data_IF_281603129317
#
_entry.id   IF_281603129317
#
_cell.length_a   1.000
_cell.length_b   1.000
_cell.length_c   1.000
_cell.angle_alpha   90.00
_cell.angle_beta   90.00
_cell.angle_gamma   90.00
#
_symmetry.space_group_name_H-M   'P 1'
#
loop_
_entity.id
_entity.type
_entity.pdbx_description
1 polymer ?
#
# COMPACT_ATOMS: atom_id res chain seq x y z
N UNK A 1 -12.21 -19.43 18.62
CA UNK A 1 -12.79 -18.51 19.10
C UNK A 1 -13.28 -17.31 18.51
N UNK A 2 -14.27 -16.83 18.62
CA UNK A 2 -14.97 -15.90 17.97
C UNK A 2 -15.63 -14.80 19.12
N UNK A 3 -15.12 -13.65 18.57
CA UNK A 3 -15.49 -12.30 19.59
C UNK A 3 -16.01 -10.98 18.52
N UNK A 4 -16.88 -10.51 19.37
CA UNK A 4 -18.01 -9.37 18.52
C UNK A 4 -17.49 -8.46 18.87
N UNK A 5 -17.07 -7.78 17.73
CA UNK A 5 -16.58 -6.32 17.46
C UNK A 5 -17.03 -5.41 16.85
N UNK A 6 -16.96 -4.18 16.99
CA UNK A 6 -17.80 -2.21 16.05
C UNK A 6 -16.71 -2.25 15.39
N UNK A 7 -16.41 -1.96 14.12
CA UNK A 7 -16.02 -1.31 13.43
C UNK A 7 -16.70 0.24 13.46
N UNK A 8 -15.84 1.56 13.76
CA UNK A 8 -16.44 2.93 14.00
C UNK A 8 -15.45 3.73 13.75
N UNK A 9 -15.08 4.51 12.37
CA UNK A 9 -14.43 5.59 12.09
C UNK A 9 -13.06 4.99 11.92
N UNK A 10 -12.77 4.38 11.37
CA UNK A 10 -11.69 3.15 11.44
C UNK A 10 -11.07 2.73 13.36
N UNK A 11 -11.51 2.32 13.51
CA UNK A 11 -11.60 1.52 15.13
C UNK A 11 -12.06 0.90 15.12
N UNK A 12 -11.72 -0.57 15.35
CA UNK A 12 -12.20 -1.47 15.81
C UNK A 12 -12.71 -1.69 17.82
N UNK A 13 -13.82 -2.11 18.61
CA UNK A 13 -13.48 -2.07 19.48
C UNK A 13 -14.56 -3.42 19.83
N UNK A 14 -14.14 -3.80 20.96
CA UNK A 14 -14.61 -5.27 21.35
C UNK A 14 -15.94 -4.93 22.08
N UNK A 15 -17.44 -5.60 21.84
CA UNK A 15 -18.39 -5.39 22.59
C UNK A 15 -18.25 -5.59 24.06
N UNK A 16 -17.48 -6.56 24.29
CA UNK A 16 -17.37 -7.18 25.71
C UNK A 16 -15.78 -6.81 25.80
N UNK A 17 -15.46 -6.22 27.30
CA UNK A 17 -13.92 -6.26 27.98
C UNK A 17 -13.28 -7.65 27.70
N UNK A 18 -11.99 -7.42 26.94
CA UNK A 18 -11.33 -8.34 26.85
C UNK A 18 -9.88 -8.44 27.26
N UNK A 19 -9.48 -9.02 28.30
CA UNK A 19 -8.01 -9.36 28.84
C UNK A 19 -7.10 -10.06 27.64
N UNK A 20 -6.30 -10.03 27.14
CA UNK A 20 -5.44 -10.11 26.02
C UNK A 20 -4.10 -10.78 26.40
N UNK A 21 -3.70 -12.01 26.24
CA UNK A 21 -2.30 -12.19 26.96
C UNK A 21 -1.32 -11.78 26.39
N UNK A 22 -1.57 -11.62 24.74
CA UNK A 22 -0.41 -11.45 24.11
C UNK A 22 -0.41 -9.68 23.78
N UNK A 23 0.55 -8.90 23.66
CA UNK A 23 0.42 -7.70 23.54
C UNK A 23 -0.01 -6.77 21.88
N UNK A 24 0.62 -8.13 21.45
CA UNK A 24 0.45 -7.83 19.75
C UNK A 24 -0.35 -9.24 19.31
N UNK A 25 -1.01 -9.03 18.29
CA UNK A 25 -1.74 -10.07 17.24
C UNK A 25 -2.18 -10.07 16.42
N UNK A 26 -2.61 -10.17 14.99
CA UNK A 26 -3.18 -10.13 13.95
C UNK A 26 -4.92 -10.45 14.21
N UNK A 27 -5.99 -10.03 13.58
CA UNK A 27 -7.16 -10.21 13.02
C UNK A 27 -7.59 -10.44 11.64
N UNK A 28 -8.18 -11.46 11.60
CA UNK A 28 -8.71 -11.40 9.81
C UNK A 28 -9.74 -10.79 10.75
N UNK A 29 -10.71 -10.01 9.80
CA UNK A 29 -11.77 -9.42 9.23
C UNK A 29 -13.04 -9.69 8.06
N UNK A 30 -14.24 -10.60 8.33
CA UNK A 30 -14.77 -11.02 7.29
C UNK A 30 -16.21 -10.23 6.65
N UNK A 31 -15.78 -8.83 6.00
CA UNK A 31 -17.03 -7.81 5.65
C UNK A 31 -17.21 -8.47 4.24
N UNK A 32 -18.58 -8.13 3.88
CA UNK A 32 -18.79 -7.84 2.13
C UNK A 32 -18.09 -7.34 1.88
N UNK A 33 -18.09 -7.62 0.27
CA UNK A 33 -17.32 -6.94 -0.67
C UNK A 33 -17.58 -5.24 -1.27
N UNK A 34 -18.29 -5.35 -0.60
CA UNK A 34 -19.58 -3.27 -0.72
C UNK A 34 -19.20 -2.73 0.54
N UNK A 35 -18.84 -3.43 1.81
CA UNK A 35 -18.40 -2.85 2.75
C UNK A 35 -17.16 -1.93 2.95
N UNK A 36 -15.76 -2.38 1.77
CA UNK A 36 -14.95 -1.19 1.91
C UNK A 36 -14.75 -0.81 0.50
N UNK A 37 -14.62 0.46 0.92
CA UNK A 37 -13.99 1.35 -0.41
C UNK A 37 -12.69 1.40 -0.39
N UNK A 38 -11.98 0.38 -1.24
CA UNK A 38 -10.47 0.93 -1.70
C UNK A 38 -10.36 2.27 -2.45
N UNK A 39 -9.63 2.92 -1.38
CA UNK A 39 -9.04 4.53 -1.92
C UNK A 39 -7.73 3.86 -2.54
N UNK A 40 -7.91 3.36 -4.04
CA UNK A 40 -6.37 3.06 -4.94
C UNK A 40 -5.63 4.51 -4.52
N UNK A 41 -4.25 4.42 -3.96
CA UNK A 41 -4.29 5.73 -3.71
C UNK A 41 -2.92 6.10 -4.67
N UNK A 42 -3.52 5.88 -5.89
CA UNK A 42 -2.88 6.57 -6.98
C UNK A 42 -3.43 5.98 -8.34
N UNK A 43 -4.44 6.87 -8.63
CA UNK A 43 -5.26 6.64 -9.69
C UNK A 43 -4.70 7.67 -10.36
N UNK A 44 -3.74 7.99 -10.77
CA UNK A 44 -2.42 8.71 -11.44
C UNK A 44 -2.94 8.38 -13.41
N UNK A 45 -2.89 9.62 -13.69
CA UNK A 45 -3.17 9.53 -14.98
C UNK A 45 -2.39 8.58 -15.88
N UNK A 46 -2.65 7.58 -17.18
CA UNK A 46 -1.98 7.08 -17.51
C UNK A 46 -0.32 8.19 -18.32
N UNK A 47 -0.82 9.39 -18.49
CA UNK A 47 0.12 10.06 -19.06
C UNK A 47 1.23 10.54 -17.62
N UNK A 48 0.63 10.06 -17.03
CA UNK A 48 2.40 10.07 -15.42
C UNK A 48 2.99 8.98 -15.43
N UNK A 49 1.86 8.04 -15.47
CA UNK A 49 2.66 6.30 -15.41
C UNK A 49 3.62 6.31 -16.96
N UNK A 50 3.61 7.12 -17.82
CA UNK A 50 4.19 6.91 -19.30
C UNK A 50 5.33 7.47 -18.52
N UNK A 51 5.28 8.74 -18.56
CA UNK A 51 5.95 10.59 -18.05
C UNK A 51 7.06 9.63 -17.15
N UNK A 52 6.63 8.70 -16.02
CA UNK A 52 7.22 8.13 -15.51
C UNK A 52 8.16 6.78 -15.97
N UNK A 53 7.75 6.20 -16.43
CA UNK A 53 8.41 4.98 -17.71
C UNK A 53 9.14 5.72 -18.36
N UNK A 54 9.09 7.08 -19.44
CA UNK A 54 10.44 7.60 -19.75
C UNK A 54 11.41 7.97 -18.91
N UNK A 55 11.59 8.20 -17.95
CA UNK A 55 12.07 8.95 -16.96
C UNK A 55 13.42 8.07 -16.50
N UNK A 56 12.73 6.66 -16.27
CA UNK A 56 13.55 5.63 -15.63
C UNK A 56 14.14 4.91 -16.89
N UNK A 57 13.88 5.24 -17.94
CA UNK A 57 14.57 4.24 -19.30
C UNK A 57 15.46 5.43 -19.22
N UNK A 58 15.49 6.81 -19.45
CA UNK A 58 16.29 7.75 -19.57
C UNK A 58 17.72 7.44 -18.19
N UNK A 59 17.42 7.22 -17.11
CA UNK A 59 17.64 7.34 -15.65
C UNK A 59 19.32 5.58 -16.44
N UNK A 60 17.97 4.58 -16.85
CA UNK A 60 19.53 3.39 -16.90
C UNK A 60 20.16 3.65 -17.72
N UNK A 61 19.69 4.45 -18.95
CA UNK A 61 20.86 4.80 -20.17
C UNK A 61 21.48 5.17 -19.77
N UNK A 62 21.45 6.51 -18.88
CA UNK A 62 22.68 6.83 -18.30
C UNK A 62 23.69 6.01 -17.48
N UNK A 63 22.83 5.07 -16.51
CA UNK A 63 23.59 4.27 -15.49
C UNK A 63 24.59 3.44 -16.33
N UNK A 64 23.89 2.93 -17.10
CA UNK A 64 24.21 1.84 -18.68
C UNK A 64 25.56 2.49 -19.32
N UNK A 65 25.42 3.95 -19.75
CA UNK A 65 26.70 4.66 -20.45
C UNK A 65 27.76 4.05 -20.09
N UNK A 66 28.66 3.39 -21.34
CA UNK A 66 30.01 3.39 -20.97
C UNK A 66 30.95 4.86 -20.93
N UNK A 67 32.03 4.26 -19.94
CA UNK A 67 32.85 5.44 -19.22
C UNK A 67 33.76 6.34 -20.21
N UNK A 68 33.60 5.68 -21.65
CA UNK A 68 34.40 6.31 -22.43
C UNK A 68 33.48 7.83 -23.22
N UNK A 69 33.11 8.60 -22.42
CA UNK A 69 32.85 9.92 -23.12
C UNK A 69 33.20 10.85 -21.87
N UNK A 70 34.60 11.28 -21.55
CA UNK A 70 34.80 12.27 -20.74
C UNK A 70 36.30 12.39 -20.98
N UNK A 71 36.94 11.58 -22.25
CA UNK A 71 38.50 12.14 -22.37
C UNK A 71 38.59 12.04 -23.79
N UNK A 72 38.13 12.42 -24.98
CA UNK A 72 38.41 12.79 -26.13
C UNK A 72 38.36 14.32 -26.58
#
# INVERSE_FOLDING_TARGET
MQVEAIYENGKLKFKQPLHLKNKKFTVMVTLPDDAIEEKTPYNLPPEEIERARALLQRMEAIKNAPLLLIVA
#
